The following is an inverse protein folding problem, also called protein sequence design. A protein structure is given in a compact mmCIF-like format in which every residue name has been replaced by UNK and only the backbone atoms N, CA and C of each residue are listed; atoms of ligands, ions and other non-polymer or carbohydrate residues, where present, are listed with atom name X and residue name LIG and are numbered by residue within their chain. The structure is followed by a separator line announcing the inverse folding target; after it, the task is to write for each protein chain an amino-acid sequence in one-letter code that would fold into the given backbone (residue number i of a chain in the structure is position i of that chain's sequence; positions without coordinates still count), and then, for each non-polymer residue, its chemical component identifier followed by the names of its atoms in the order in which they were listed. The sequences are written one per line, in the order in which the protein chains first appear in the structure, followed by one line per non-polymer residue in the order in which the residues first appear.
data_IF_298730706577
#
_entry.id   IF_298730706577
#
_cell.length_a   1.000
_cell.length_b   1.000
_cell.length_c   1.000
_cell.angle_alpha   90.00
_cell.angle_beta   90.00
_cell.angle_gamma   90.00
#
_symmetry.space_group_name_H-M   'P 1'
#
loop_
_entity.id
_entity.type
_entity.pdbx_description
1 polymer ?
#
# COMPACT_ATOMS: atom_id res chain seq x y z
N UNK A 1 -4.70 8.18 -0.57
CA UNK A 1 -3.25 7.34 0.36
C UNK A 1 -3.76 7.29 1.45
N UNK A 2 -3.73 5.64 1.84
CA UNK A 2 -3.51 5.57 3.11
C UNK A 2 -2.18 5.52 4.04
N UNK A 3 -1.92 6.58 5.17
CA UNK A 3 -0.34 6.71 5.54
C UNK A 3 -0.69 6.39 6.89
N UNK A 4 0.37 5.87 7.34
CA UNK A 4 0.79 5.64 8.51
C UNK A 4 1.86 6.15 9.26
N UNK A 5 2.37 6.99 10.06
CA UNK A 5 3.16 7.56 10.82
C UNK A 5 3.53 7.44 12.08
N UNK A 6 4.65 6.54 12.36
CA UNK A 6 5.10 6.18 14.03
C UNK A 6 4.31 5.67 14.58
N UNK A 7 3.05 4.81 14.34
CA UNK A 7 2.21 4.07 15.54
C UNK A 7 1.93 2.97 14.27
N UNK A 8 1.82 1.79 15.28
CA UNK A 8 1.10 0.91 14.65
C UNK A 8 -0.29 0.83 14.22
N UNK A 9 -0.67 1.06 12.99
CA UNK A 9 -1.74 0.76 12.23
C UNK A 9 -2.74 -0.49 12.27
N UNK A 10 -3.84 -0.37 12.58
CA UNK A 10 -4.59 -1.47 12.12
C UNK A 10 -5.81 -1.11 11.43
N UNK A 11 -6.06 -1.85 10.84
CA UNK A 11 -7.13 -1.64 9.57
C UNK A 11 -8.01 -2.45 9.38
N UNK A 12 -9.00 -2.53 10.07
CA UNK A 12 -10.09 -3.55 10.07
C UNK A 12 -10.68 -3.51 9.27
N UNK A 13 -11.30 -4.69 8.37
CA UNK A 13 -12.49 -4.84 7.49
C UNK A 13 -12.32 -3.50 6.45
N UNK A 14 -11.14 -2.69 5.90
CA UNK A 14 -11.18 -1.20 5.39
C UNK A 14 -10.79 -1.67 3.18
N UNK A 15 -11.37 -1.29 2.95
CA UNK A 15 -10.98 -0.79 1.48
C UNK A 15 -10.10 0.07 1.33
N UNK A 16 -9.21 -0.38 0.50
CA UNK A 16 -7.53 0.66 0.45
C UNK A 16 -7.76 0.22 -1.36
N UNK A 17 -8.36 1.37 -1.83
CA UNK A 17 -8.16 1.70 -3.36
C UNK A 17 -8.29 2.89 -4.27
N UNK A 18 -8.16 2.83 -5.17
CA UNK A 18 -7.75 4.24 -5.91
C UNK A 18 -6.64 5.02 -5.36
N UNK A 19 -5.68 4.81 -4.49
CA UNK A 19 -4.30 5.14 -4.50
C UNK A 19 -3.55 4.93 -5.72
N UNK A 20 -2.91 6.64 -5.84
CA UNK A 20 -2.39 6.55 -6.68
C UNK A 20 -0.83 6.91 -6.23
N UNK A 21 0.18 6.92 -6.79
CA UNK A 21 1.90 7.17 -6.56
C UNK A 21 2.53 7.65 -6.82
N UNK A 22 3.43 8.69 -6.75
CA UNK A 22 3.79 9.27 -7.03
C UNK A 22 5.80 9.11 -7.60
N UNK A 23 6.06 8.73 -6.01
CA UNK A 23 7.23 8.73 -5.67
C UNK A 23 7.21 7.01 -4.81
N UNK A 24 6.05 6.34 -4.62
CA UNK A 24 6.16 5.27 -3.58
C UNK A 24 5.39 4.27 -3.64
N UNK A 25 5.07 3.61 -3.01
CA UNK A 25 4.08 2.38 -2.76
C UNK A 25 2.27 2.80 -3.19
N UNK A 26 1.78 2.44 -4.00
CA UNK A 26 0.93 2.72 -4.37
C UNK A 26 -0.80 2.77 -3.75
N UNK A 27 -0.34 1.90 -2.48
CA UNK A 27 -1.40 1.55 -1.68
C UNK A 27 -0.82 1.79 -0.20
N UNK A 28 -0.40 1.23 0.29
CA UNK A 28 -0.40 1.87 1.68
C UNK A 28 0.91 2.04 1.73
N UNK A 29 1.98 2.90 2.00
CA UNK A 29 3.14 3.58 2.47
C UNK A 29 2.90 3.46 4.27
N UNK A 30 4.22 2.50 4.40
CA UNK A 30 4.60 2.50 5.85
C UNK A 30 6.49 2.23 5.95
N UNK A 31 7.05 3.61 6.71
CA UNK A 31 8.17 4.04 6.45
C UNK A 31 8.66 3.50 7.77
N UNK A 32 8.29 3.34 9.09
CA UNK A 32 8.98 2.65 9.86
C UNK A 32 8.03 2.04 10.84
N UNK A 33 7.01 1.48 10.97
CA UNK A 33 6.27 0.91 11.85
C UNK A 33 5.37 -0.06 11.38
N UNK A 34 4.54 -0.68 12.22
CA UNK A 34 3.89 -2.25 11.95
C UNK A 34 2.53 -1.61 11.34
N UNK A 35 2.10 -2.17 10.04
CA UNK A 35 0.77 -2.17 9.87
C UNK A 35 -0.12 -3.67 9.63
N UNK A 36 -0.84 -3.82 10.22
CA UNK A 36 -2.18 -4.80 9.95
C UNK A 36 -3.19 -4.21 9.51
N UNK A 37 -3.59 -5.39 8.49
CA UNK A 37 -4.95 -5.36 7.43
C UNK A 37 -5.52 -7.24 8.03
N UNK A 38 -6.62 -6.57 9.03
CA UNK A 38 -7.61 -8.02 8.98
C UNK A 38 -8.96 -7.52 8.17
N UNK A 39 -9.00 -8.73 7.34
CA UNK A 39 -10.24 -9.07 6.48
C UNK A 39 -10.47 -7.73 5.96
N UNK A 40 -9.82 -7.00 5.78
CA UNK A 40 -9.50 -6.28 4.61
C UNK A 40 -9.00 -6.43 2.93
N UNK A 41 -9.41 -5.56 2.11
CA UNK A 41 -8.58 -5.53 0.74
C UNK A 41 -7.64 -4.52 0.12
N UNK A 42 -6.51 -4.67 -0.17
CA UNK A 42 -5.75 -3.63 -1.16
C UNK A 42 -5.80 -3.84 -2.12
N UNK A 43 -6.46 -3.39 -3.20
CA UNK A 43 -6.82 -3.85 -4.58
C UNK A 43 -6.99 -2.60 -5.21
N UNK A 44 -6.92 -2.20 -7.13
CA UNK A 44 -6.96 -1.49 -7.86
C UNK A 44 -6.19 0.25 -7.39
N UNK A 45 -5.26 0.10 -6.96
CA UNK A 45 -3.93 1.01 -6.59
C UNK A 45 -2.97 1.10 -7.65
N UNK A 46 -2.41 2.08 -7.87
CA UNK A 46 -1.78 2.01 -9.03
C UNK A 46 -0.43 3.05 -8.12
N UNK A 47 0.75 2.08 -8.24
CA UNK A 47 1.94 1.82 -7.24
C UNK A 47 3.34 2.60 -8.64
N UNK A 48 3.89 3.41 -8.34
CA UNK A 48 5.25 4.35 -9.54
C UNK A 48 6.61 2.95 -8.57
N UNK A 49 6.42 2.15 -7.73
CA UNK A 49 7.29 1.50 -7.40
C UNK A 49 6.52 0.11 -7.05
N UNK A 50 7.11 -0.96 -7.69
CA UNK A 50 6.53 -2.53 -7.22
C UNK A 50 7.52 -3.22 -6.90
N UNK A 51 8.66 -2.85 -6.15
CA UNK A 51 10.07 -3.80 -5.62
C UNK A 51 8.65 -4.47 -4.40
N UNK A 52 9.36 -6.12 -5.10
CA UNK A 52 8.79 -7.11 -3.81
C UNK A 52 7.46 -6.85 -4.09
N UNK A 53 6.56 -6.52 -5.10
CA UNK A 53 5.27 -6.66 -5.50
C UNK A 53 5.14 -8.27 -6.03
N UNK A 54 4.17 -8.93 -5.43
CA UNK A 54 3.71 -10.62 -5.97
C UNK A 54 2.51 -10.86 -6.05
N UNK A 55 2.03 -10.66 -8.02
CA UNK A 55 2.72 -10.67 -8.73
C UNK A 55 3.38 -9.45 -9.31
N UNK A 56 4.38 -9.40 -9.80
CA UNK A 56 5.12 -8.32 -10.55
C UNK A 56 3.96 -7.50 -11.21
N UNK A 57 3.76 -6.11 -10.93
CA UNK A 57 3.11 -5.52 -11.85
C UNK A 57 3.85 -4.31 -13.09
N UNK A 58 3.01 -5.37 -14.43
CA UNK A 58 3.60 -4.69 -15.41
C UNK A 58 3.63 -3.44 -15.31
N UNK A 59 4.68 -2.54 -16.03
CA UNK A 59 4.99 -1.27 -16.41
C UNK A 59 5.52 -0.50 -15.01
N UNK A 60 5.55 -1.02 -13.84
CA UNK A 60 5.99 -0.21 -12.21
C UNK A 60 6.83 -0.70 -12.44
N UNK A 61 8.07 0.72 -12.12
CA UNK A 61 9.78 0.54 -12.07
C UNK A 61 9.76 0.96 -10.92
N UNK A 62 10.57 0.40 -10.11
CA UNK A 62 11.59 1.15 -8.67
C UNK A 62 11.93 -0.52 -8.16
#
# INVERSE_FOLDING_TARGET
MATVFGSIAALNRSVIAGNSATKTAGGIFNLASATTLSGGVVGGNSPNNCTGSSPAVADCTG
#
